data_IF_124965368520
#
_entry.id   IF_124965368520
#
_cell.length_a   1.000
_cell.length_b   1.000
_cell.length_c   1.000
_cell.angle_alpha   90.00
_cell.angle_beta   90.00
_cell.angle_gamma   90.00
#
_symmetry.space_group_name_H-M   'P 1'
#
loop_
_entity.id
_entity.type
_entity.pdbx_description
1 polymer ?
#
# COMPACT_ATOMS: atom_id res chain seq x y z
N UNK A 1 15.86 65.00 31.53
CA UNK A 1 16.33 63.84 30.49
C UNK A 1 15.18 62.75 31.52
N UNK A 2 14.53 62.09 30.70
CA UNK A 2 13.78 61.19 31.30
C UNK A 2 13.71 59.72 29.59
N UNK A 3 14.98 59.08 30.84
CA UNK A 3 14.80 57.82 29.39
C UNK A 3 13.60 56.88 30.04
N UNK A 4 12.87 56.80 28.64
CA UNK A 4 12.17 55.00 28.61
C UNK A 4 12.78 53.92 28.41
N UNK A 5 13.00 53.43 29.19
CA UNK A 5 12.69 51.79 29.42
C UNK A 5 11.58 50.94 28.38
N UNK A 6 12.39 50.03 27.41
CA UNK A 6 11.49 49.06 26.72
C UNK A 6 11.96 47.59 27.24
N UNK A 7 10.49 47.74 28.04
CA UNK A 7 10.90 46.17 28.21
C UNK A 7 10.05 45.23 27.02
N UNK A 8 11.39 44.31 26.38
CA UNK A 8 10.85 43.01 25.54
C UNK A 8 10.45 42.40 26.04
N UNK A 9 9.67 41.63 25.69
CA UNK A 9 8.24 40.74 25.66
C UNK A 9 9.07 39.34 24.79
N UNK A 10 9.39 38.84 25.42
CA UNK A 10 9.73 37.63 24.54
C UNK A 10 8.38 36.42 25.07
N UNK A 11 8.04 36.40 23.62
CA UNK A 11 6.87 35.34 23.56
C UNK A 11 7.59 33.77 24.06
N UNK A 12 7.42 33.32 24.69
CA UNK A 12 7.60 31.73 24.61
C UNK A 12 6.92 30.69 23.94
N UNK A 13 7.29 30.39 23.01
CA UNK A 13 7.12 29.74 22.21
C UNK A 13 7.20 28.43 22.41
N UNK A 14 5.87 27.93 23.27
CA UNK A 14 5.56 26.19 24.12
C UNK A 14 6.10 25.82 22.18
N UNK A 15 6.78 24.32 22.21
CA UNK A 15 6.70 23.46 20.99
C UNK A 15 4.96 22.47 21.67
N UNK A 16 4.23 23.01 20.02
CA UNK A 16 3.10 21.64 20.27
C UNK A 16 3.85 20.73 20.86
N UNK A 17 3.35 19.73 21.32
CA UNK A 17 3.48 18.37 22.07
C UNK A 17 2.81 17.59 20.93
N UNK A 18 3.91 16.84 19.97
CA UNK A 18 3.39 15.65 19.07
C UNK A 18 2.73 14.83 19.74
N UNK A 19 0.93 15.13 19.24
CA UNK A 19 0.66 13.72 19.64
C UNK A 19 1.31 12.38 19.46
N UNK A 20 1.94 11.39 20.21
CA UNK A 20 2.07 9.99 19.87
C UNK A 20 1.35 9.39 18.95
N UNK A 21 1.58 9.14 17.92
CA UNK A 21 1.01 8.11 17.08
C UNK A 21 0.34 7.33 17.79
N UNK A 22 -1.27 6.66 17.39
CA UNK A 22 -1.59 5.47 18.02
C UNK A 22 -0.96 4.38 17.86
N UNK A 23 -0.84 3.59 19.08
CA UNK A 23 -0.05 2.18 18.72
C UNK A 23 -0.64 1.11 17.65
N UNK A 24 0.48 0.39 16.65
CA UNK A 24 -0.05 -0.23 15.53
C UNK A 24 -1.36 -0.97 16.18
N UNK A 25 -2.17 -1.13 15.27
CA UNK A 25 -3.47 -2.21 15.08
C UNK A 25 -2.75 -3.97 15.00
N UNK A 26 -2.89 -4.99 15.86
CA UNK A 26 -2.89 -6.18 15.57
C UNK A 26 -3.51 -6.62 14.58
N UNK A 27 -2.97 -7.14 13.61
CA UNK A 27 -4.37 -7.98 12.26
C UNK A 27 -4.54 -8.85 12.75
N UNK A 28 -3.79 -9.88 13.69
CA UNK A 28 -4.38 -10.74 13.67
C UNK A 28 -4.62 -11.01 15.48
N UNK A 29 -5.17 -10.54 16.12
CA UNK A 29 -5.25 -10.39 17.87
C UNK A 29 -6.09 -11.94 17.51
N UNK A 30 -6.62 -13.30 16.97
CA UNK A 30 -6.90 -14.33 17.82
C UNK A 30 -5.72 -15.30 17.45
N UNK A 31 -4.73 -14.79 16.71
CA UNK A 31 -3.18 -15.41 16.96
C UNK A 31 -2.64 -15.35 14.96
N UNK A 32 -1.47 -15.30 15.11
CA UNK A 32 -1.14 -15.22 13.20
C UNK A 32 -1.10 -16.62 12.57
N UNK A 33 -2.05 -16.72 11.70
CA UNK A 33 -2.09 -18.16 10.60
C UNK A 33 -0.81 -18.74 10.37
N UNK A 34 -0.39 -19.57 10.68
CA UNK A 34 0.83 -20.09 10.33
C UNK A 34 2.01 -19.61 10.90
N UNK A 35 1.95 -19.04 12.28
CA UNK A 35 2.98 -18.89 13.07
C UNK A 35 4.37 -19.53 13.05
N UNK A 36 5.23 -19.15 12.99
CA UNK A 36 6.63 -20.23 13.40
C UNK A 36 7.26 -19.40 14.92
N UNK A 37 7.23 -20.44 15.66
CA UNK A 37 8.20 -20.31 16.72
C UNK A 37 9.52 -20.11 16.40
N UNK A 38 10.73 -20.34 15.59
CA UNK A 38 11.34 -20.13 15.29
C UNK A 38 12.49 -18.79 14.69
N UNK A 39 11.24 -18.08 14.34
CA UNK A 39 11.28 -16.70 13.66
C UNK A 39 12.41 -15.87 14.57
N UNK A 40 13.28 -15.18 14.49
CA UNK A 40 14.35 -14.42 14.85
C UNK A 40 13.15 -13.06 15.50
N UNK A 41 13.55 -12.18 15.96
CA UNK A 41 12.75 -11.11 16.44
C UNK A 41 12.38 -9.92 15.31
N UNK A 42 11.59 -9.27 15.33
CA UNK A 42 11.03 -8.39 14.15
C UNK A 42 12.35 -7.29 14.38
N UNK A 43 13.05 -6.43 13.66
CA UNK A 43 14.10 -5.18 13.52
C UNK A 43 13.40 -4.46 12.47
N UNK A 44 13.71 -3.23 12.97
CA UNK A 44 13.39 -1.73 12.04
C UNK A 44 14.83 -0.86 12.47
N UNK A 45 14.96 -0.92 11.14
CA UNK A 45 16.09 0.71 10.98
C UNK A 45 16.03 1.10 9.70
N UNK A 46 16.53 2.40 9.74
CA UNK A 46 16.35 2.75 8.70
C UNK A 46 15.19 3.28 7.85
N UNK A 47 13.94 2.98 8.06
CA UNK A 47 12.71 3.12 7.76
C UNK A 47 12.21 1.94 7.38
N UNK A 48 12.65 0.73 7.75
CA UNK A 48 12.36 -0.75 7.38
C UNK A 48 12.33 -1.50 8.10
N UNK A 49 11.34 -2.92 7.65
CA UNK A 49 11.10 -3.34 9.01
C UNK A 49 11.74 -5.07 8.12
N UNK A 50 12.01 -5.90 9.28
CA UNK A 50 12.47 -7.46 8.53
C UNK A 50 11.85 -7.97 9.93
N UNK A 51 12.24 -9.54 9.30
CA UNK A 51 11.17 -10.79 10.52
C UNK A 51 9.46 -10.73 10.83
N UNK A 52 9.17 -9.75 10.23
CA UNK A 52 7.76 -9.72 10.87
C UNK A 52 6.89 -10.71 10.86
N UNK A 53 6.71 -11.03 12.06
CA UNK A 53 6.14 -12.33 12.43
C UNK A 53 4.67 -11.56 13.61
N UNK A 54 4.22 -10.28 13.57
CA UNK A 54 3.01 -10.10 13.81
C UNK A 54 2.44 -9.14 13.12
N UNK A 55 1.91 -9.29 11.80
CA UNK A 55 1.62 -8.40 11.15
C UNK A 55 0.47 -7.43 11.56
N UNK A 56 1.02 -5.65 11.29
CA UNK A 56 0.36 -5.03 12.03
C UNK A 56 -0.44 -3.64 10.97
N UNK A 57 -1.23 -2.81 11.01
CA UNK A 57 -2.08 -1.64 10.60
C UNK A 57 -1.09 -0.33 11.57
N UNK A 58 -0.61 0.29 10.69
CA UNK A 58 -0.65 1.59 11.28
C UNK A 58 -1.33 2.57 10.88
N UNK A 59 -1.96 3.39 11.62
CA UNK A 59 -3.30 4.13 11.09
C UNK A 59 -2.58 5.93 11.08
N UNK A 60 -3.12 6.57 9.72
CA UNK A 60 -2.80 7.99 9.40
C UNK A 60 -3.96 8.30 9.58
N UNK A 61 -4.88 9.30 10.56
CA UNK A 61 -6.12 9.85 9.91
C UNK A 61 -5.49 11.59 9.74
N UNK A 62 -5.88 12.25 8.78
CA UNK A 62 -6.87 13.24 8.32
C UNK A 62 -6.98 13.93 10.19
N UNK A 63 -6.74 15.23 9.82
CA UNK A 63 -7.86 16.56 10.91
C UNK A 63 -8.95 16.16 10.39
N UNK A 64 -9.62 15.75 11.65
CA UNK A 64 -11.09 15.41 11.87
C UNK A 64 -12.21 16.35 10.87
N UNK A 65 -12.27 17.42 10.55
CA UNK A 65 -12.88 18.34 9.56
C UNK A 65 -12.91 18.29 8.25
N UNK A 66 -11.86 17.51 7.85
CA UNK A 66 -11.08 17.28 7.06
C UNK A 66 -11.31 15.49 6.30
N UNK A 67 -11.71 15.06 6.92
CA UNK A 67 -11.71 14.00 6.60
C UNK A 67 -12.85 13.74 5.55
N UNK A 68 -12.64 13.08 4.42
CA UNK A 68 -13.70 12.56 3.52
C UNK A 68 -14.61 11.41 3.40
N UNK A 69 -13.98 10.24 4.46
CA UNK A 69 -14.73 9.10 4.51
C UNK A 69 -13.89 8.44 3.54
N UNK A 70 -13.03 8.42 2.62
CA UNK A 70 -12.19 7.58 1.79
C UNK A 70 -11.33 6.66 2.87
N UNK A 71 -10.42 5.85 2.33
CA UNK A 71 -9.55 4.26 3.09
C UNK A 71 -8.79 4.67 2.13
N UNK A 72 -7.29 4.44 2.64
CA UNK A 72 -6.21 3.43 1.73
C UNK A 72 -5.45 2.49 2.63
N UNK A 73 -5.31 1.40 2.54
CA UNK A 73 -3.98 0.62 2.92
C UNK A 73 -3.38 0.47 2.11
N UNK A 74 -2.02 0.98 2.20
CA UNK A 74 -0.61 0.96 1.94
C UNK A 74 0.55 0.30 2.29
N UNK A 75 0.75 -0.44 0.99
CA UNK A 75 1.24 -1.93 1.07
C UNK A 75 2.59 -1.45 0.60
N UNK A 76 4.03 -0.70 1.55
CA UNK A 76 5.08 -0.30 1.06
C UNK A 76 5.84 -1.64 0.14
N UNK A 77 6.56 -1.84 -0.20
CA UNK A 77 7.64 -2.22 -1.00
C UNK A 77 8.81 -2.70 -0.07
N UNK A 78 9.90 -3.65 -0.95
CA UNK A 78 11.11 -4.31 -0.47
C UNK A 78 11.48 -5.47 -0.66
N UNK A 79 10.73 -6.37 -1.54
CA UNK A 79 11.19 -7.13 -2.47
C UNK A 79 10.49 -8.86 -1.64
N UNK A 80 9.37 -8.29 -1.24
CA UNK A 80 8.97 -9.39 0.17
C UNK A 80 10.31 -10.05 1.01
N UNK A 81 11.35 -8.99 1.51
CA UNK A 81 12.36 -9.47 1.97
C UNK A 81 12.56 -8.15 3.11
N UNK A 82 11.56 -7.39 2.71
CA UNK A 82 11.11 -6.06 4.01
C UNK A 82 10.31 -5.18 3.43
N UNK A 83 9.76 -4.15 4.64
CA UNK A 83 9.05 -3.39 4.84
C UNK A 83 9.21 -2.15 4.78
N UNK A 84 9.69 -1.48 3.62
CA UNK A 84 9.91 -0.06 3.24
C UNK A 84 8.90 1.20 3.97
N UNK A 85 8.77 0.65 4.92
CA UNK A 85 8.07 1.58 6.36
C UNK A 85 7.59 3.01 6.24
N UNK A 86 9.23 4.02 6.31
CA UNK A 86 8.94 5.44 6.30
C UNK A 86 8.73 5.90 4.72
N UNK A 87 9.23 5.22 3.72
CA UNK A 87 10.09 5.91 2.32
C UNK A 87 8.78 5.71 1.19
N UNK A 88 7.72 4.60 1.62
CA UNK A 88 6.63 3.84 0.85
C UNK A 88 5.34 3.61 1.60
N UNK A 89 5.49 3.73 3.02
CA UNK A 89 4.40 3.43 3.51
C UNK A 89 4.16 5.32 4.48
N UNK A 90 4.79 5.58 4.78
CA UNK A 90 4.69 6.90 6.41
C UNK A 90 4.31 8.19 5.55
N UNK A 91 5.40 8.54 3.96
CA UNK A 91 4.88 9.20 3.47
C UNK A 91 4.02 9.61 2.15
N UNK A 92 3.72 8.36 1.86
CA UNK A 92 2.78 8.33 1.08
C UNK A 92 1.23 8.74 2.16
N UNK A 93 1.20 8.07 3.34
CA UNK A 93 0.19 8.12 4.27
C UNK A 93 -0.10 9.82 4.88
N UNK A 94 0.89 10.12 4.98
CA UNK A 94 0.80 11.67 5.39
C UNK A 94 0.50 12.51 4.17
N UNK A 95 0.82 12.03 2.77
CA UNK A 95 0.20 13.03 1.95
C UNK A 95 -0.89 12.41 1.74
N UNK A 96 -1.35 11.51 1.52
CA UNK A 96 -3.24 10.86 1.45
C UNK A 96 -3.77 11.90 2.77
N UNK A 97 -3.30 12.07 3.95
CA UNK A 97 -3.88 12.62 4.87
C UNK A 97 -4.32 14.27 4.70
N UNK A 98 -3.20 14.41 3.74
CA UNK A 98 -3.20 16.10 3.54
C UNK A 98 -4.52 16.37 2.47
N UNK A 99 -4.89 15.33 1.53
CA UNK A 99 -6.71 14.81 0.75
C UNK A 99 -7.46 14.62 1.60
N UNK A 100 -7.21 14.57 3.01
CA UNK A 100 -8.39 14.14 3.36
C UNK A 100 -8.79 12.73 3.73
N UNK A 101 -7.89 12.07 3.57
CA UNK A 101 -7.88 10.45 3.55
C UNK A 101 -7.48 9.87 4.28
N UNK A 102 -8.20 9.07 5.00
CA UNK A 102 -7.91 7.78 6.30
C UNK A 102 -6.69 7.08 5.56
N UNK A 103 -5.46 6.55 6.15
CA UNK A 103 -4.21 5.78 5.29
C UNK A 103 -4.15 4.39 7.15
N UNK A 104 -3.70 3.67 6.40
CA UNK A 104 -3.51 2.41 7.10
C UNK A 104 -2.10 2.44 6.32
N UNK A 105 -0.98 2.07 7.28
CA UNK A 105 0.46 1.21 6.38
C UNK A 105 0.68 -0.22 6.84
N UNK A 106 0.44 -1.07 6.04
CA UNK A 106 0.63 -2.72 6.48
C UNK A 106 1.78 -2.95 6.48
N UNK A 107 2.26 -3.43 7.81
CA UNK A 107 3.31 -4.14 7.87
C UNK A 107 3.01 -5.50 8.14
N UNK A 108 3.37 -6.39 6.94
CA UNK A 108 3.23 -7.65 6.94
C UNK A 108 3.89 -8.81 6.59
N UNK A 109 3.79 -10.04 6.75
CA UNK A 109 4.67 -11.48 6.53
C UNK A 109 5.23 -11.26 4.94
N UNK A 110 6.35 -12.26 5.03
CA UNK A 110 6.87 -11.92 4.31
C UNK A 110 7.83 -13.05 3.75
N UNK A 111 9.33 -13.14 3.20
CA UNK A 111 10.16 -14.59 2.94
C UNK A 111 10.00 -15.67 3.70
N UNK A 112 9.98 -15.16 4.93
CA UNK A 112 9.68 -15.96 6.06
C UNK A 112 9.13 -17.12 6.11
N UNK A 113 7.21 -16.67 5.49
CA UNK A 113 6.44 -17.22 5.55
C UNK A 113 6.25 -17.58 3.64
N UNK A 114 6.41 -17.07 2.91
CA UNK A 114 6.36 -17.35 1.57
C UNK A 114 4.79 -16.96 1.30
N UNK A 115 4.43 -17.20 -0.16
CA UNK A 115 2.85 -17.49 -0.24
C UNK A 115 2.09 -18.17 0.44
N UNK A 116 0.81 -18.55 1.09
CA UNK A 116 0.43 -16.96 0.73
C UNK A 116 -0.10 -16.33 1.85
N UNK A 117 0.88 -16.37 2.71
CA UNK A 117 0.78 -15.35 4.15
C UNK A 117 1.09 -13.83 3.70
N UNK A 118 1.46 -13.03 2.93
CA UNK A 118 1.23 -12.06 2.80
C UNK A 118 -0.51 -11.37 1.79
N UNK A 119 -0.91 -12.20 0.98
CA UNK A 119 -1.66 -12.35 0.46
C UNK A 119 -3.22 -12.11 1.85
N UNK A 120 -2.81 -13.47 2.60
CA UNK A 120 -3.97 -13.24 3.90
C UNK A 120 -3.12 -11.96 4.47
N UNK A 121 -2.56 -11.68 4.73
CA UNK A 121 -2.38 -10.08 5.51
C UNK A 121 -3.09 -8.76 4.50
N UNK A 122 -2.70 -9.03 3.54
CA UNK A 122 -3.49 -7.57 2.77
C UNK A 122 -5.06 -7.87 2.66
N UNK A 123 -5.60 -9.11 2.46
CA UNK A 123 -6.98 -9.42 2.42
C UNK A 123 -7.95 -9.12 4.01
N UNK A 124 -6.98 -9.70 4.95
CA UNK A 124 -7.55 -9.75 6.48
C UNK A 124 -7.67 -8.21 6.51
N UNK A 125 -6.50 -7.03 6.09
CA UNK A 125 -6.75 -5.85 6.62
C UNK A 125 -7.23 -4.89 5.70
N UNK A 126 -8.19 -5.62 4.85
CA UNK A 126 -9.29 -4.68 4.17
C UNK A 126 -10.35 -5.51 4.72
N UNK A 127 -10.71 -6.67 4.87
CA UNK A 127 -11.84 -6.71 5.86
C UNK A 127 -11.78 -6.96 7.37
N UNK A 128 -11.07 -6.14 8.25
CA UNK A 128 -11.11 -5.14 9.26
C UNK A 128 -10.87 -4.13 8.92
N UNK A 129 -10.64 -3.30 8.19
CA UNK A 129 -11.03 -1.86 7.72
C UNK A 129 -12.31 -1.77 7.37
N UNK A 130 -12.79 -2.60 6.76
CA UNK A 130 -14.31 -2.58 6.17
C UNK A 130 -15.17 -2.95 7.23
N UNK A 131 -14.86 -3.99 7.95
CA UNK A 131 -15.74 -4.23 9.35
C UNK A 131 -15.86 -2.76 10.37
N UNK A 132 -14.71 -2.11 10.45
CA UNK A 132 -14.64 -1.48 11.72
C UNK A 132 -14.51 0.06 11.25
N UNK A 133 -15.56 0.15 9.54
CA UNK A 133 -15.26 1.57 9.24
C UNK A 133 -16.54 2.60 10.01
N UNK A 134 -17.23 2.05 10.59
CA UNK A 134 -17.70 3.24 11.16
C UNK A 134 -16.29 3.97 12.42
N UNK A 135 -15.93 3.17 13.04
CA UNK A 135 -15.16 3.39 13.78
C UNK A 135 -14.25 4.06 13.54
N UNK A 136 -13.52 4.25 12.27
CA UNK A 136 -11.98 4.99 11.57
C UNK A 136 -12.87 6.32 11.35
N UNK A 137 -14.17 6.42 10.78
CA UNK A 137 -15.17 7.36 10.17
C UNK A 137 -15.19 6.94 8.57
N UNK A 138 -14.83 5.81 7.80
CA UNK A 138 -14.70 5.68 6.86
C UNK A 138 -15.63 4.92 6.32
N UNK A 139 -16.09 5.08 5.07
CA UNK A 139 -17.48 4.64 4.06
C UNK A 139 -16.99 3.32 3.79
N UNK A 140 -17.09 2.32 4.06
CA UNK A 140 -17.10 0.74 3.48
C UNK A 140 -16.69 0.40 2.32
N UNK A 141 -17.62 1.32 1.75
CA UNK A 141 -17.37 1.35 0.00
C UNK A 141 -16.42 2.65 -0.92
N UNK A 142 -15.31 2.57 0.46
CA UNK A 142 -14.09 4.01 -0.18
C UNK A 142 -12.98 3.33 0.02
N UNK A 143 -12.40 2.09 0.43
CA UNK A 143 -11.58 1.54 0.64
C UNK A 143 -10.56 1.10 -0.75
N UNK A 144 -9.40 2.08 -0.62
CA UNK A 144 -8.35 0.84 -1.69
C UNK A 144 -7.53 0.40 -1.27
N UNK A 145 -6.49 -0.09 -1.81
CA UNK A 145 -4.93 -0.65 -1.93
C UNK A 145 -4.11 0.81 -2.62
N UNK A 146 -3.18 0.62 -2.01
CA UNK A 146 -2.17 1.77 -2.61
C UNK A 146 -0.63 0.64 -2.19
N UNK A 147 -0.09 0.09 -3.30
CA UNK A 147 1.42 -0.41 -3.25
C UNK A 147 2.77 -0.15 -3.95
N UNK A 148 4.09 -0.08 -3.74
CA UNK A 148 5.19 0.12 -4.50
C UNK A 148 5.73 -0.94 -4.81
N UNK A 149 6.62 -1.26 -5.84
CA UNK A 149 7.27 -2.45 -5.96
C UNK A 149 6.54 -3.92 -5.52
N UNK A 150 7.22 -4.46 -4.88
CA UNK A 150 6.90 -5.85 -4.31
C UNK A 150 5.20 -5.59 -3.55
N UNK A 151 5.34 -4.50 -2.56
CA UNK A 151 3.74 -4.22 -2.18
C UNK A 151 3.13 -3.68 -3.30
N UNK A 152 3.44 -3.04 -4.34
CA UNK A 152 2.38 -3.17 -5.88
C UNK A 152 2.09 -4.35 -5.88
N UNK A 153 2.67 -5.40 -5.72
CA UNK A 153 2.13 -6.67 -6.48
C UNK A 153 1.32 -7.22 -5.75
N UNK A 154 1.62 -6.81 -4.23
CA UNK A 154 0.66 -7.52 -3.42
C UNK A 154 -0.65 -6.50 -2.98
N UNK A 155 -1.04 -5.51 -3.58
CA UNK A 155 -1.96 -4.32 -3.40
C UNK A 155 -2.64 -5.14 -5.23
N UNK A 156 -2.07 -5.02 -6.16
CA UNK A 156 -2.68 -6.10 -7.28
C UNK A 156 -2.88 -7.58 -7.02
N UNK A 157 -2.45 -8.41 -6.23
CA UNK A 157 -2.94 -9.51 -5.51
C UNK A 157 -4.18 -9.37 -4.70
N UNK A 158 -4.33 -8.13 -3.89
CA UNK A 158 -5.52 -7.59 -3.46
C UNK A 158 -6.36 -7.22 -4.11
N UNK A 159 -6.45 -6.79 -5.40
CA UNK A 159 -7.32 -6.59 -6.60
C UNK A 159 -7.91 -7.55 -7.13
N UNK A 160 -7.14 -8.63 -7.27
CA UNK A 160 -7.44 -9.60 -8.38
C UNK A 160 -7.44 -10.81 -7.64
N UNK A 161 -7.24 -11.61 -6.51
CA UNK A 161 -7.33 -12.36 -5.73
C UNK A 161 -8.00 -12.63 -4.40
N UNK A 162 -8.96 -11.13 -4.96
CA UNK A 162 -9.83 -10.92 -3.12
C UNK A 162 -10.92 -12.01 -2.87
N UNK A 163 -11.15 -12.88 -3.59
CA UNK A 163 -11.96 -14.33 -3.05
C UNK A 163 -11.20 -15.28 -3.18
N UNK A 164 -10.30 -15.30 -3.54
CA UNK A 164 -9.70 -16.43 -4.01
C UNK A 164 -9.19 -17.76 -2.58
N UNK A 165 -9.36 -18.68 -2.52
CA UNK A 165 -9.56 -19.88 -1.12
C UNK A 165 -8.28 -19.74 -0.50
N UNK A 166 -7.08 -19.38 -0.79
CA UNK A 166 -6.19 -19.06 -0.17
C UNK A 166 -5.90 -18.01 0.94
N UNK A 167 -6.77 -16.82 0.47
CA UNK A 167 -6.39 -15.58 1.40
C UNK A 167 -7.66 -15.75 2.29
N UNK A 168 -8.33 -17.07 2.42
CA UNK A 168 -8.78 -17.02 3.66
C UNK A 168 -8.14 -17.91 4.46
N UNK A 169 -8.40 -17.69 6.18
CA UNK A 169 -8.10 -18.36 7.34
C UNK A 169 -8.58 -19.16 7.98
N UNK A 170 -10.85 -18.93 7.59
CA UNK A 170 -11.20 -19.49 8.60
C UNK A 170 -11.70 -18.58 9.30
N UNK A 171 -11.29 -17.38 9.70
CA UNK A 171 -11.65 -16.60 10.69
C UNK A 171 -12.55 -16.03 10.40
N UNK A 172 -13.59 -15.10 11.78
CA UNK A 172 -15.11 -14.98 11.32
C UNK A 172 -15.00 -13.55 10.33
N UNK A 173 -13.94 -12.77 10.43
CA UNK A 173 -13.37 -11.55 9.05
C UNK A 173 -13.97 -12.37 8.40
N UNK A 174 -13.32 -13.33 7.50
CA UNK A 174 -13.69 -13.93 6.30
C UNK A 174 -14.88 -13.96 5.35
N UNK A 175 -15.87 -13.83 6.17
CA UNK A 175 -17.46 -13.67 5.95
C UNK A 175 -17.30 -11.98 5.12
N UNK A 176 -16.74 -11.41 5.77
CA UNK A 176 -16.59 -9.41 4.97
C UNK A 176 -15.72 -9.66 3.59
N UNK A 177 -16.66 -8.61 2.76
CA UNK A 177 -15.63 -8.56 1.34
C UNK A 177 -13.99 -8.14 1.56
N UNK A 178 -13.38 -9.21 0.84
CA UNK A 178 -11.89 -7.90 0.81
C UNK A 178 -11.52 -7.71 -0.50
N UNK A 179 -12.91 -7.21 -0.82
CA UNK A 179 -12.20 -7.10 -2.60
C UNK A 179 -12.21 -5.32 -2.34
N UNK A 180 -10.78 -4.67 -2.71
CA UNK A 180 -10.74 -3.12 -2.71
C UNK A 180 -11.68 -2.58 -3.35
N UNK A 181 -11.96 -1.06 -3.11
CA UNK A 181 -12.46 -0.27 -4.22
C UNK A 181 -12.00 0.29 -5.29
N UNK A 182 -10.75 0.30 -5.23
CA UNK A 182 -9.46 1.22 -5.85
C UNK A 182 -8.29 0.48 -5.71
N UNK A 183 -7.80 0.42 -7.04
CA UNK A 183 -6.05 -0.13 -6.32
C UNK A 183 -5.40 1.99 -7.00
N UNK A 184 -4.28 1.74 -5.98
CA UNK A 184 -3.00 2.64 -6.84
C UNK A 184 -1.89 1.93 -6.74
N UNK A 185 -1.35 1.55 -8.21
CA UNK A 185 -0.16 0.42 -8.19
C UNK A 185 1.11 1.53 -8.56
N UNK A 186 2.57 1.60 -7.41
CA UNK A 186 3.47 2.36 -7.86
C UNK A 186 4.52 1.36 -8.47
N UNK A 187 5.03 1.80 -9.64
CA UNK A 187 5.83 0.85 -9.97
C UNK A 187 6.02 -0.27 -9.88
N UNK A 188 4.42 -1.14 -9.78
CA UNK A 188 4.62 -2.67 -9.41
C UNK A 188 5.29 -3.68 -10.03
N UNK A 189 5.85 -4.67 -9.10
CA UNK A 189 5.77 -6.13 -9.87
C UNK A 189 4.71 -6.64 -10.04
N UNK A 190 4.38 -7.59 -10.99
CA UNK A 190 3.13 -7.71 -11.69
C UNK A 190 3.12 -9.37 -11.99
N UNK A 191 4.54 -9.79 -12.56
CA UNK A 191 4.20 -11.06 -13.84
C UNK A 191 5.76 -11.45 -12.75
N UNK A 192 5.09 -12.86 -12.91
CA UNK A 192 6.52 -13.91 -12.67
C UNK A 192 7.29 -14.30 -13.80
N UNK A 193 6.46 -14.02 -14.81
CA UNK A 193 7.18 -14.65 -15.61
C UNK A 193 8.35 -13.89 -16.67
N UNK A 194 9.82 -14.46 -17.20
CA UNK A 194 10.24 -14.17 -17.93
C UNK A 194 9.81 -13.39 -19.37
N UNK A 195 10.12 -12.48 -19.36
CA UNK A 195 11.73 -11.70 -19.13
C UNK A 195 11.28 -10.57 -18.12
N UNK A 196 9.92 -9.77 -18.29
CA UNK A 196 9.85 -9.06 -16.96
C UNK A 196 9.80 -9.24 -15.47
N UNK A 197 10.44 -10.49 -15.54
CA UNK A 197 10.17 -10.96 -13.66
C UNK A 197 11.16 -10.09 -13.02
N UNK A 198 11.08 -9.52 -11.61
CA UNK A 198 11.71 -9.14 -10.43
C UNK A 198 11.84 -10.53 -10.02
N UNK A 199 13.11 -10.93 -10.35
CA UNK A 199 13.78 -12.25 -10.08
C UNK A 199 13.74 -12.55 -8.41
N UNK A 200 14.15 -11.31 -7.71
CA UNK A 200 14.17 -10.80 -5.92
C UNK A 200 12.74 -11.06 -5.11
N UNK A 201 11.80 -10.36 -5.84
CA UNK A 201 10.84 -10.73 -5.32
C UNK A 201 9.81 -12.27 -5.70
N UNK A 202 10.23 -12.86 -6.90
CA UNK A 202 10.13 -14.17 -7.31
C UNK A 202 9.96 -15.04 -6.42
N UNK A 203 11.64 -15.02 -6.01
CA UNK A 203 12.38 -15.93 -4.99
C UNK A 203 11.78 -15.85 -3.86
N UNK A 204 11.48 -14.91 -3.06
CA UNK A 204 11.43 -14.37 -1.80
C UNK A 204 9.97 -14.76 -1.71
N UNK A 205 9.21 -14.43 -2.40
CA UNK A 205 7.73 -15.21 -2.54
C UNK A 205 7.04 -16.54 -2.42
N UNK A 206 7.83 -17.08 -3.93
CA UNK A 206 7.51 -18.48 -3.85
C UNK A 206 8.57 -19.18 -3.69
N UNK A 207 9.80 -18.94 -3.64
CA UNK A 207 10.63 -19.59 -3.03
C UNK A 207 11.44 -20.14 -4.52
N UNK A 208 12.90 -20.84 -4.36
CA UNK A 208 14.08 -20.63 -5.54
C UNK A 208 13.28 -21.58 -6.63
N UNK A 209 12.44 -22.50 -6.32
CA UNK A 209 12.02 -23.67 -7.35
C UNK A 209 10.40 -23.43 -7.29
N UNK A 210 9.64 -22.32 -7.52
CA UNK A 210 8.35 -22.41 -7.65
C UNK A 210 7.42 -23.20 -8.65
N UNK A 211 6.42 -23.70 -8.71
CA UNK A 211 5.80 -24.60 -9.48
C UNK A 211 5.23 -23.39 -10.50
N UNK A 212 4.61 -23.86 -11.35
CA UNK A 212 4.16 -23.73 -12.85
C UNK A 212 2.70 -23.29 -12.51
N UNK A 213 2.34 -23.80 -11.44
CA UNK A 213 0.69 -23.18 -11.08
C UNK A 213 0.98 -21.73 -10.31
N UNK A 214 2.25 -22.20 -9.04
CA UNK A 214 2.30 -20.88 -8.26
C UNK A 214 2.63 -19.62 -9.40
N UNK A 215 3.53 -19.98 -10.36
CA UNK A 215 4.19 -18.60 -11.04
C UNK A 215 3.02 -18.34 -12.26
N UNK A 216 1.81 -18.71 -12.24
CA UNK A 216 0.47 -18.87 -13.39
C UNK A 216 -0.08 -17.86 -12.34
N UNK A 217 -0.61 -18.47 -11.05
CA UNK A 217 -1.42 -17.80 -9.84
C UNK A 217 -0.64 -16.39 -9.78
N UNK A 218 0.56 -16.40 -9.36
CA UNK A 218 1.49 -15.08 -8.93
C UNK A 218 1.46 -13.91 -10.02
N UNK A 219 1.77 -14.58 -11.69
CA UNK A 219 1.16 -13.33 -12.55
C UNK A 219 -0.21 -12.70 -12.54
N UNK A 220 -0.21 -11.82 -12.34
CA UNK A 220 -1.60 -11.22 -11.88
C UNK A 220 -1.98 -10.46 -12.77
N UNK A 221 -1.40 -10.13 -13.79
CA UNK A 221 -2.03 -9.88 -15.46
C UNK A 221 -2.96 -11.04 -15.65
N UNK A 222 -2.62 -11.88 -15.29
CA UNK A 222 -3.19 -13.15 -15.84
C UNK A 222 -4.97 -13.70 -15.20
N UNK A 223 -4.57 -12.86 -14.08
CA UNK A 223 -6.04 -12.98 -12.76
C UNK A 223 -6.73 -12.18 -13.15
N UNK A 224 -6.50 -10.72 -13.39
CA UNK A 224 -7.43 -9.75 -14.09
C UNK A 224 -8.64 -10.21 -14.43
N UNK A 225 -9.94 -9.94 -13.96
CA UNK A 225 -11.50 -9.99 -14.23
C UNK A 225 -11.91 -8.95 -14.30
N UNK A 226 -13.13 -8.67 -15.06
CA UNK A 226 -14.37 -8.07 -14.94
C UNK A 226 -14.40 -7.48 -13.81
N UNK A 227 -14.57 -7.80 -12.61
CA UNK A 227 -14.37 -7.78 -11.22
C UNK A 227 -13.32 -7.23 -10.59
N UNK A 228 -12.16 -6.92 -11.21
CA UNK A 228 -11.21 -6.55 -10.48
C UNK A 228 -11.31 -4.68 -10.48
N UNK A 229 -11.17 -3.85 -9.23
CA UNK A 229 -11.01 -3.14 -9.18
C UNK A 229 -10.89 -1.69 -10.51
N UNK A 230 -11.40 -0.25 -10.29
CA UNK A 230 -10.64 0.83 -10.96
C UNK A 230 -9.06 1.15 -10.55
N UNK A 231 -7.61 0.66 -11.41
CA UNK A 231 -6.49 1.10 -11.40
C UNK A 231 -6.36 1.79 -11.74
N UNK A 232 -5.54 2.99 -11.20
CA UNK A 232 -4.25 4.02 -11.48
C UNK A 232 -2.38 3.13 -11.45
N UNK A 233 -1.88 3.29 -12.16
CA UNK A 233 -0.39 2.94 -12.38
C UNK A 233 0.29 4.13 -12.77
N UNK A 234 1.39 4.00 -12.32
CA UNK A 234 2.45 4.74 -12.23
C UNK A 234 3.56 3.95 -12.33
N UNK A 235 4.85 4.24 -13.39
CA UNK A 235 5.64 4.26 -13.51
C UNK A 235 6.82 4.49 -14.86
N UNK A 236 8.20 4.72 -14.02
CA UNK A 236 9.23 5.05 -14.95
C UNK A 236 9.86 4.32 -15.95
N UNK A 237 10.07 4.93 -16.94
CA UNK A 237 10.78 3.70 -18.13
C UNK A 237 12.35 3.46 -17.95
N UNK A 238 12.67 4.46 -17.30
CA UNK A 238 14.10 3.96 -16.78
C UNK A 238 14.07 3.25 -15.40
N UNK A 239 13.34 2.35 -14.65
CA UNK A 239 13.44 1.41 -13.62
C UNK A 239 13.76 0.30 -13.72
N UNK A 240 15.33 -0.03 -13.68
CA UNK A 240 16.08 -0.82 -13.98
C UNK A 240 15.79 -1.76 -12.52
N UNK A 241 15.29 -1.91 -12.17
CA UNK A 241 15.52 -2.66 -10.79
C UNK A 241 13.47 -3.55 -11.59
N UNK A 242 12.31 -3.04 -11.88
CA UNK A 242 11.08 -3.86 -12.16
C UNK A 242 10.78 -2.62 -13.35
N UNK A 243 11.03 -4.27 -14.81
CA UNK A 243 10.46 -3.36 -16.33
C UNK A 243 9.62 -3.03 -16.16
N UNK A 244 9.41 -2.01 -16.54
CA UNK A 244 7.84 -0.88 -16.81
C UNK A 244 6.80 -2.20 -17.61
N UNK A 245 7.09 -3.31 -18.47
CA UNK A 245 6.18 -3.83 -19.30
C UNK A 245 5.74 -4.91 -18.11
N UNK A 246 5.77 -4.80 -16.45
CA UNK A 246 4.92 -5.13 -15.45
C UNK A 246 3.31 -4.23 -15.55
N UNK A 247 3.80 -2.81 -15.65
CA UNK A 247 2.51 -2.11 -15.47
C UNK A 247 2.02 -2.40 -16.70
N UNK A 248 2.53 -2.39 -18.01
CA UNK A 248 2.36 -2.12 -19.44
C UNK A 248 1.09 -3.27 -19.45
N UNK A 249 1.21 -4.70 -19.26
CA UNK A 249 0.81 -6.34 -19.37
C UNK A 249 -0.61 -6.25 -18.08
N UNK A 250 -0.05 -5.48 -16.88
CA UNK A 250 -1.50 -5.47 -16.04
C UNK A 250 -2.05 -4.54 -17.07
N UNK A 251 -1.88 -3.28 -17.27
CA UNK A 251 -3.11 -2.09 -17.74
C UNK A 251 -3.96 -3.02 -19.25
N UNK A 252 -2.76 -3.51 -19.75
CA UNK A 252 -3.57 -4.29 -20.97
C UNK A 252 -4.37 -5.12 -20.85
N UNK A 253 -4.35 -5.77 -19.45
CA UNK A 253 -5.14 -7.09 -18.85
C UNK A 253 -6.42 -6.20 -18.42
N UNK A 254 -6.32 -5.65 -17.62
CA UNK A 254 -7.36 -4.18 -17.35
C UNK A 254 -8.34 -4.08 -18.65
N UNK A 255 -7.77 -3.33 -19.51
CA UNK A 255 -8.21 -3.30 -20.60
C UNK A 255 -9.29 -3.99 -21.44
N UNK A 256 -8.59 -5.39 -21.52
CA UNK A 256 -9.00 -6.66 -22.17
C UNK A 256 -10.61 -6.86 -21.35
N UNK A 257 -10.53 -6.50 -19.67
CA UNK A 257 -11.37 -6.96 -18.80
C UNK A 257 -12.67 -6.15 -19.17
N UNK A 258 -12.17 -4.85 -19.19
CA UNK A 258 -12.79 -3.84 -19.57
C UNK A 258 -13.03 -3.07 -18.02
N UNK A 259 -12.41 -3.17 -17.11
CA UNK A 259 -11.72 -2.40 -15.78
C UNK A 259 -11.56 -1.53 -16.11
N UNK A 260 -12.27 -0.13 -15.33
CA UNK A 260 -11.56 1.38 -15.76
C UNK A 260 -10.09 1.61 -15.59
N UNK A 261 -8.93 1.30 -15.98
CA UNK A 261 -7.29 1.97 -15.81
C UNK A 261 -7.23 3.29 -16.54
N UNK A 262 -6.26 3.84 -15.25
CA UNK A 262 -5.38 4.58 -16.08
C UNK A 262 -4.08 4.72 -15.67
N UNK A 263 -3.25 4.70 -16.66
CA UNK A 263 -1.35 5.09 -16.54
C UNK A 263 -0.74 5.89 -16.74
N UNK A 264 0.42 6.46 -16.01
CA UNK A 264 0.79 7.15 -15.80
C UNK A 264 2.64 6.94 -16.57
N UNK A 265 2.81 6.86 -17.24
CA UNK A 265 4.64 6.38 -17.92
C UNK A 265 5.37 7.61 -17.62
N UNK A 266 6.32 7.77 -17.17
CA UNK A 266 7.09 8.96 -17.36
C UNK A 266 8.64 8.59 -17.80
N UNK A 267 9.51 9.53 -18.17
CA UNK A 267 10.88 9.00 -19.39
C UNK A 267 11.67 8.72 -18.09
N UNK A 268 11.98 9.68 -17.62
CA UNK A 268 12.69 9.66 -16.44
C UNK A 268 12.44 9.18 -14.75
N UNK A 269 13.63 8.55 -14.26
CA UNK A 269 13.34 7.97 -12.68
C UNK A 269 13.84 6.73 -12.41
N UNK A 270 14.32 6.73 -11.44
CA UNK A 270 15.10 5.17 -10.81
C UNK A 270 13.93 4.66 -10.14
N UNK A 271 13.92 3.14 -10.13
CA UNK A 271 13.10 2.38 -8.96
C UNK A 271 13.09 3.26 -7.08
N UNK A 272 11.58 2.92 -6.86
CA UNK A 272 11.44 3.23 -5.45
C UNK A 272 11.34 4.90 -5.63
N UNK A 273 10.86 5.70 -6.64
CA UNK A 273 10.78 6.53 -6.27
C UNK A 273 10.26 7.24 -5.24
N UNK A 274 9.21 6.63 -4.74
CA UNK A 274 8.75 7.45 -3.68
C UNK A 274 8.33 8.63 -3.37
N UNK A 275 7.79 9.43 -2.60
CA UNK A 275 7.59 10.80 -2.50
C UNK A 275 8.70 12.00 -2.95
N UNK A 276 9.93 11.36 -3.44
CA UNK A 276 10.79 11.96 -4.20
C UNK A 276 10.75 13.25 -4.83
N UNK A 277 11.06 14.72 -4.42
CA UNK A 277 11.72 15.32 -5.59
C UNK A 277 12.89 15.60 -6.32
N UNK A 278 13.02 16.52 -7.45
CA UNK A 278 14.17 16.51 -8.33
C UNK A 278 13.77 15.11 -9.59
N UNK A 279 13.01 14.76 -9.87
CA UNK A 279 12.95 13.83 -10.48
C UNK A 279 12.14 14.15 -11.99
N UNK A 280 12.48 15.24 -12.11
CA UNK A 280 11.59 16.07 -13.29
C UNK A 280 10.46 15.61 -13.56
N UNK A 281 9.52 15.57 -14.47
CA UNK A 281 8.18 15.11 -14.34
C UNK A 281 7.10 14.30 -13.57
N UNK A 282 8.35 12.89 -13.52
CA UNK A 282 8.18 11.77 -12.62
C UNK A 282 7.64 12.49 -10.81
N UNK A 283 8.35 13.95 -10.42
CA UNK A 283 8.27 14.28 -9.28
C UNK A 283 6.44 14.72 -9.14
N UNK A 284 5.89 14.91 -10.57
CA UNK A 284 4.75 15.40 -10.32
C UNK A 284 3.58 14.13 -10.37
N UNK A 285 3.90 13.16 -10.15
CA UNK A 285 2.43 12.07 -9.63
C UNK A 285 1.40 12.17 -8.74
N UNK A 286 2.00 12.64 -7.64
CA UNK A 286 1.15 12.98 -6.44
C UNK A 286 -0.03 13.75 -6.88
N UNK A 287 0.36 14.95 -7.96
CA UNK A 287 -0.81 15.52 -8.71
C UNK A 287 -1.67 14.95 -9.38
N UNK A 288 -1.30 13.67 -10.31
CA UNK A 288 -1.86 12.70 -11.30
C UNK A 288 -2.91 11.57 -10.44
N UNK A 289 -2.29 11.45 -9.34
CA UNK A 289 -3.10 10.53 -8.55
C UNK A 289 -4.23 11.27 -7.64
N UNK A 290 -4.37 12.31 -7.11
CA UNK A 290 -5.00 13.43 -6.30
C UNK A 290 -6.20 13.55 -7.47
N UNK A 291 -5.24 13.83 -8.95
CA UNK A 291 -6.58 14.29 -10.17
C UNK A 291 -7.48 12.98 -10.17
N UNK A 292 -6.81 11.89 -10.20
CA UNK A 292 -7.58 10.40 -10.18
C UNK A 292 -8.36 10.19 -9.28
N UNK A 293 -7.86 10.52 -8.36
CA UNK A 293 -8.89 9.67 -7.08
C UNK A 293 -10.02 11.15 -7.15
N UNK A 294 -9.79 11.92 -7.36
CA UNK A 294 -10.85 13.38 -7.60
C UNK A 294 -11.84 13.12 -8.29
N UNK A 295 -11.72 12.91 -9.43
CA UNK A 295 -12.73 12.74 -10.80
C UNK A 295 -13.55 11.39 -10.41
N UNK A 296 -13.19 10.26 -9.17
CA UNK A 296 -13.65 9.17 -8.65
C UNK A 296 -14.59 9.46 -7.73
N UNK A 297 -14.71 11.08 -7.47
CA UNK A 297 -15.71 11.39 -6.28
C UNK A 297 -14.43 10.46 -4.89
N UNK A 298 -13.44 10.22 -4.60
CA UNK A 298 -12.84 9.83 -3.80
C UNK A 298 -12.30 10.36 -2.98
N UNK A 299 -12.40 12.17 -3.53
CA UNK A 299 -12.04 13.45 -2.52
C UNK A 299 -12.81 14.20 -1.98
N UNK A 300 -14.16 13.62 -2.41
CA UNK A 300 -15.84 14.60 -1.88
C UNK A 300 -15.67 14.49 -0.61
N UNK A 301 -16.48 14.87 0.00
CA UNK A 301 -16.75 14.98 1.68
C UNK A 301 -17.82 13.85 1.50
N UNK A 302 -18.07 13.04 2.25
CA UNK A 302 -19.03 12.07 2.84
C UNK A 302 -20.86 12.89 2.61
N UNK A 303 -20.89 12.07 1.76
CA UNK A 303 -22.83 11.76 1.16
C UNK A 303 -23.52 11.80 2.55
#
# INVERSE_FOLDING_TARGET
>A
MQGTAHALLFAAVLPLAQAASPPPLPLWPEGVPGAKADLGAEQSADGRTWNVSEPTLTMFAPAADRANGSAVIICPGGGYERVSTRREGEQYAMWLSTLGVTSFVLTYRMREFGHPAPLQDVLRAVRLVRAHAADFRIQPGRIGVMGSSAGGHLAASAGTLFDHPLGRTGAALDQVSARPDFLVLMYPVITMDEPAVHNGSRTALLGKAPSAEALRLMSLEKQVTAHTPPTLLIHTQEDASVPVENSILFYQALTRAKVPAEMYLFEHGEHGMGMRAGLGTASGWPRRAEEWLKDRGLLDPPK
#
